data_IF_377073376702
#
_entry.id   IF_377073376702
#
_cell.length_a   1.000
_cell.length_b   1.000
_cell.length_c   1.000
_cell.angle_alpha   90.00
_cell.angle_beta   90.00
_cell.angle_gamma   90.00
#
_symmetry.space_group_name_H-M   'P 1'
#
loop_
_entity.id
_entity.type
_entity.pdbx_description
1 polymer ?
#
# COMPACT_ATOMS: atom_id res chain seq x y z
N UNK A 1 0.09 6.80 -75.02
CA UNK A 1 -0.68 7.22 -74.23
C UNK A 1 -0.70 6.23 -72.94
N UNK A 2 -0.84 6.77 -71.36
CA UNK A 2 -0.77 6.27 -70.30
C UNK A 2 0.39 6.00 -69.87
N UNK A 3 0.80 6.64 -68.76
CA UNK A 3 0.73 6.40 -67.18
C UNK A 3 1.58 5.57 -67.18
N UNK A 4 1.76 4.59 -65.67
CA UNK A 4 2.01 5.70 -64.62
C UNK A 4 2.80 4.69 -63.65
N UNK A 5 4.16 4.81 -62.74
CA UNK A 5 4.51 3.87 -61.86
C UNK A 5 4.74 4.96 -60.75
N UNK A 6 3.74 4.92 -60.08
CA UNK A 6 3.36 6.10 -58.64
C UNK A 6 3.83 4.83 -57.52
N UNK A 7 4.76 6.24 -56.73
CA UNK A 7 4.84 5.90 -55.41
C UNK A 7 5.69 4.25 -54.43
N UNK A 8 7.02 4.99 -53.94
CA UNK A 8 7.68 4.36 -53.17
C UNK A 8 7.19 4.87 -52.12
N UNK A 9 7.51 4.05 -50.69
CA UNK A 9 7.03 4.14 -49.31
C UNK A 9 5.78 4.83 -49.07
N UNK A 10 4.97 4.15 -47.88
CA UNK A 10 5.61 4.33 -46.66
C UNK A 10 5.38 2.93 -45.86
N UNK A 11 6.34 2.30 -45.59
CA UNK A 11 6.26 1.01 -44.26
C UNK A 11 6.95 1.29 -43.23
N UNK A 12 7.61 2.26 -42.48
CA UNK A 12 8.17 2.11 -41.37
C UNK A 12 7.61 3.23 -40.40
N UNK A 13 6.22 3.37 -40.90
CA UNK A 13 5.55 4.24 -39.63
C UNK A 13 4.85 3.24 -38.89
N UNK A 14 4.60 1.99 -39.35
CA UNK A 14 3.94 0.94 -38.39
C UNK A 14 4.34 0.47 -37.76
N UNK A 15 5.93 0.35 -38.11
CA UNK A 15 6.50 -0.78 -36.60
C UNK A 15 6.65 0.06 -35.30
N UNK A 16 6.56 1.43 -35.52
CA UNK A 16 7.58 2.22 -34.43
C UNK A 16 5.58 2.18 -33.51
N UNK A 17 4.63 2.16 -33.92
CA UNK A 17 3.29 2.11 -32.98
C UNK A 17 3.08 0.38 -32.21
N UNK A 18 3.56 -0.74 -32.82
CA UNK A 18 3.62 -1.40 -32.34
C UNK A 18 4.42 -1.63 -30.91
N UNK A 19 5.57 -1.03 -31.02
CA UNK A 19 6.43 -1.10 -29.91
C UNK A 19 6.45 -0.11 -28.96
N UNK A 20 5.34 0.78 -28.85
CA UNK A 20 4.95 1.87 -27.93
C UNK A 20 3.49 1.22 -26.56
N UNK A 21 3.05 0.16 -27.27
CA UNK A 21 2.33 -0.72 -26.45
C UNK A 21 2.60 -1.86 -26.01
N UNK A 22 3.63 -1.47 -24.85
CA UNK A 22 3.97 -2.20 -23.66
C UNK A 22 2.88 -2.14 -22.76
N UNK A 23 1.83 -2.86 -23.67
CA UNK A 23 0.19 -3.06 -22.47
C UNK A 23 0.71 -4.04 -21.69
N UNK A 24 0.53 -4.14 -20.28
CA UNK A 24 0.32 -5.21 -19.38
C UNK A 24 0.40 -6.78 -20.01
N UNK A 25 1.57 -7.43 -20.29
CA UNK A 25 1.65 -8.25 -20.68
C UNK A 25 1.43 -9.31 -19.45
N UNK A 26 0.07 -10.11 -18.68
CA UNK A 26 -0.61 -10.97 -18.74
C UNK A 26 -0.04 -11.99 -19.15
N UNK A 27 1.41 -12.55 -18.50
CA UNK A 27 1.64 -14.16 -18.83
C UNK A 27 1.50 -15.34 -18.17
N UNK A 28 0.33 -15.96 -18.93
CA UNK A 28 -0.48 -17.17 -18.81
C UNK A 28 0.61 -18.67 -18.68
N UNK A 29 0.55 -19.35 -17.49
CA UNK A 29 1.16 -20.73 -17.42
C UNK A 29 0.42 -21.54 -16.63
N UNK A 30 1.09 -22.79 -17.19
CA UNK A 30 0.66 -24.23 -17.08
C UNK A 30 -0.29 -24.31 -15.98
N UNK A 31 -0.52 -23.99 -15.12
CA UNK A 31 -0.53 -24.28 -13.57
C UNK A 31 -1.87 -23.61 -12.77
N UNK A 32 -2.59 -23.74 -13.77
CA UNK A 32 -3.04 -23.21 -14.89
C UNK A 32 -4.61 -21.79 -14.88
N UNK A 33 -4.92 -21.44 -14.14
CA UNK A 33 -5.62 -20.32 -14.14
C UNK A 33 -5.21 -18.88 -12.92
N UNK A 34 -3.91 -18.97 -12.20
CA UNK A 34 -3.47 -18.18 -11.61
C UNK A 34 -2.87 -17.04 -12.34
N UNK A 35 -3.53 -15.75 -12.25
CA UNK A 35 -3.11 -14.54 -13.00
C UNK A 35 -2.17 -13.98 -12.14
N UNK A 36 -1.60 -12.93 -12.88
CA UNK A 36 -0.53 -12.37 -11.79
C UNK A 36 -0.64 -10.90 -12.68
N UNK A 37 -1.00 -10.20 -11.80
CA UNK A 37 -1.11 -8.32 -12.50
C UNK A 37 0.21 -7.36 -11.41
N UNK A 38 0.85 -6.51 -11.82
CA UNK A 38 1.59 -5.50 -11.27
C UNK A 38 1.73 -3.89 -11.31
N UNK A 39 1.10 -3.89 -10.58
CA UNK A 39 0.90 -2.18 -10.58
C UNK A 39 1.89 -1.17 -9.56
N UNK A 40 1.20 0.20 -9.49
CA UNK A 40 2.31 1.35 -8.93
C UNK A 40 1.15 2.19 -8.22
N UNK A 41 1.29 2.34 -6.79
CA UNK A 41 1.06 3.41 -6.20
C UNK A 41 1.02 4.88 -7.31
N UNK A 42 0.10 6.09 -6.61
CA UNK A 42 0.28 7.36 -7.62
C UNK A 42 2.38 7.19 -6.22
N UNK A 43 2.61 8.41 -7.19
CA UNK A 43 4.28 8.97 -7.48
C UNK A 43 4.63 9.50 -5.09
N UNK A 44 5.32 9.21 -4.87
CA UNK A 44 5.19 10.09 -3.51
C UNK A 44 6.81 10.67 -3.94
N UNK A 45 7.40 11.40 -2.64
CA UNK A 45 8.71 12.05 -2.96
C UNK A 45 9.61 12.39 -1.34
N UNK A 46 10.06 11.91 -1.31
CA UNK A 46 10.93 11.67 -0.14
C UNK A 46 12.39 12.27 -0.09
N UNK A 47 13.05 13.36 1.08
CA UNK A 47 14.25 13.85 0.68
C UNK A 47 14.54 13.45 2.41
N UNK A 48 15.63 13.72 2.65
CA UNK A 48 16.72 12.61 3.33
C UNK A 48 15.86 13.29 4.78
N UNK A 49 15.32 12.30 5.82
CA UNK A 49 14.54 12.37 7.37
C UNK A 49 13.22 12.73 7.09
N UNK A 50 12.34 13.11 5.69
CA UNK A 50 11.23 13.18 5.35
C UNK A 50 10.33 12.12 5.76
N UNK A 51 9.21 12.05 6.34
CA UNK A 51 7.96 11.71 6.08
C UNK A 51 6.37 11.78 4.77
N UNK A 52 6.70 10.46 4.51
CA UNK A 52 5.34 10.47 3.91
C UNK A 52 4.39 9.67 4.56
N UNK A 53 2.84 10.26 5.02
CA UNK A 53 1.79 9.39 5.24
C UNK A 53 0.60 9.58 4.37
N UNK A 54 0.65 8.90 3.49
CA UNK A 54 -0.64 9.32 2.30
C UNK A 54 -1.68 8.08 2.49
N UNK A 55 -2.49 8.43 2.21
CA UNK A 55 -3.59 7.76 1.65
C UNK A 55 -4.22 7.67 0.68
N UNK A 56 -4.01 6.26 -0.55
CA UNK A 56 -4.40 6.63 -2.01
C UNK A 56 -5.67 5.97 -2.28
N UNK A 57 -6.68 6.22 -2.97
CA UNK A 57 -8.01 6.05 -3.35
C UNK A 57 -7.81 5.47 -4.13
N UNK A 58 -8.65 4.70 -4.24
CA UNK A 58 -9.08 3.65 -6.32
C UNK A 58 -7.69 3.69 -6.38
N UNK A 59 -6.72 2.93 -6.06
CA UNK A 59 -5.58 2.39 -6.30
C UNK A 59 -6.00 1.42 -7.49
N UNK A 60 -4.88 0.97 -8.68
CA UNK A 60 -5.47 0.24 -9.40
C UNK A 60 -5.13 -1.38 -8.83
N UNK A 61 -6.07 -2.16 -8.99
CA UNK A 61 -6.02 -3.63 -8.84
C UNK A 61 -7.33 -4.55 -9.45
N UNK A 62 -6.81 -5.88 -9.66
CA UNK A 62 -7.51 -6.60 -10.41
C UNK A 62 -9.24 -6.98 -10.35
N UNK A 63 -10.18 -6.66 -11.23
CA UNK A 63 -11.35 -6.78 -11.64
C UNK A 63 -12.12 -7.61 -11.93
N UNK A 64 -13.34 -7.87 -11.06
CA UNK A 64 -14.67 -8.93 -11.29
C UNK A 64 -14.42 -9.88 -10.06
N UNK A 65 -15.08 -10.66 -9.90
CA UNK A 65 -14.99 -11.55 -8.93
C UNK A 65 -14.07 -12.49 -9.13
N UNK A 66 -13.03 -12.70 -7.93
CA UNK A 66 -11.94 -13.16 -7.86
C UNK A 66 -11.51 -13.55 -6.42
N UNK A 67 -10.30 -14.57 -6.64
CA UNK A 67 -10.10 -15.37 -5.50
C UNK A 67 -8.60 -14.97 -5.58
N UNK A 68 -8.46 -13.72 -4.54
CA UNK A 68 -6.41 -13.50 -4.29
C UNK A 68 -5.87 -15.03 -3.54
N UNK A 69 -4.77 -14.92 -4.48
CA UNK A 69 -3.54 -16.09 -4.02
C UNK A 69 -2.40 -15.76 -3.47
N UNK A 70 -1.96 -14.15 -3.82
CA UNK A 70 -1.05 -13.80 -2.91
C UNK A 70 -1.11 -12.27 -2.98
N UNK A 71 -0.21 -11.28 -2.34
CA UNK A 71 -0.32 -10.17 -2.23
C UNK A 71 1.24 -9.69 -1.81
N UNK A 72 2.19 -9.01 -2.44
CA UNK A 72 3.58 -8.44 -2.44
C UNK A 72 3.77 -7.30 -2.81
N UNK A 73 4.19 -6.44 -1.76
CA UNK A 73 4.56 -5.38 -2.39
C UNK A 73 6.11 -4.69 -1.89
N UNK A 74 6.63 -3.70 -2.73
CA UNK A 74 7.89 -3.12 -2.05
C UNK A 74 8.27 -1.88 -2.78
N UNK A 75 8.88 -0.97 -1.91
CA UNK A 75 9.10 -0.04 -2.27
C UNK A 75 10.22 0.67 -3.79
N UNK A 76 9.68 1.04 -4.72
CA UNK A 76 10.73 1.11 -5.27
C UNK A 76 11.03 2.95 -6.21
N UNK A 77 12.17 3.14 -7.01
CA UNK A 77 12.36 3.85 -7.63
C UNK A 77 11.57 4.20 -9.03
N UNK A 78 11.80 5.57 -9.59
CA UNK A 78 11.51 5.56 -10.95
C UNK A 78 11.69 4.32 -12.14
N UNK A 79 13.21 3.79 -11.98
CA UNK A 79 13.81 2.69 -12.93
C UNK A 79 12.91 1.21 -12.31
N UNK A 80 11.89 1.14 -11.39
CA UNK A 80 11.66 0.15 -10.82
C UNK A 80 12.61 -1.19 -9.81
N UNK A 81 13.58 -0.49 -9.56
CA UNK A 81 14.32 -0.92 -8.57
C UNK A 81 14.06 -0.53 -7.32
N UNK A 82 14.14 -2.05 -6.16
CA UNK A 82 13.83 -1.78 -5.26
C UNK A 82 14.61 -1.02 -3.74
N UNK A 83 14.14 0.34 -3.33
CA UNK A 83 15.25 0.67 -2.09
C UNK A 83 15.46 -0.33 -0.91
N UNK A 84 16.59 -0.04 -0.86
CA UNK A 84 16.76 -0.79 0.91
C UNK A 84 16.00 -0.17 1.83
N UNK A 85 15.87 -1.11 2.99
CA UNK A 85 14.61 -0.44 3.66
C UNK A 85 15.73 0.77 5.25
N UNK A 86 17.04 0.12 4.75
CA UNK A 86 17.64 0.93 5.44
C UNK A 86 18.07 2.71 5.20
N UNK A 87 17.43 2.92 3.83
CA UNK A 87 17.54 4.05 2.94
C UNK A 87 16.25 4.41 3.29
N UNK A 88 15.20 3.98 2.78
CA UNK A 88 13.93 4.29 3.20
C UNK A 88 13.28 3.15 4.09
N UNK A 89 12.72 3.67 5.14
CA UNK A 89 11.90 2.34 5.73
C UNK A 89 10.62 2.91 5.97
N UNK A 90 9.90 1.77 5.23
CA UNK A 90 8.50 1.77 5.19
C UNK A 90 7.74 1.36 6.17
N UNK A 91 7.94 2.15 7.75
CA UNK A 91 7.33 2.10 8.92
C UNK A 91 5.78 1.62 8.75
N UNK A 92 4.91 1.87 8.08
CA UNK A 92 3.36 1.44 8.06
C UNK A 92 3.13 1.31 6.34
N UNK A 93 2.32 0.27 6.36
CA UNK A 93 1.69 0.60 4.78
C UNK A 93 0.90 -0.53 4.65
N UNK A 94 -0.54 -0.51 4.41
CA UNK A 94 -1.43 -1.42 4.19
C UNK A 94 -2.55 -1.14 2.89
N UNK A 95 -3.40 -2.26 2.35
CA UNK A 95 -4.05 -1.92 1.56
C UNK A 95 -5.50 -2.64 2.26
N UNK A 96 -6.55 -1.62 2.11
CA UNK A 96 -8.40 -2.13 2.35
C UNK A 96 -9.10 -1.88 1.31
N UNK A 97 -9.82 -2.88 1.27
CA UNK A 97 -11.16 -2.93 0.68
C UNK A 97 -12.25 -2.18 0.89
N UNK A 98 -12.71 -0.99 -0.10
CA UNK A 98 -13.43 0.23 0.07
C UNK A 98 -15.06 0.02 -0.90
N UNK A 99 -16.08 0.19 -0.33
CA UNK A 99 -17.47 0.57 -1.32
C UNK A 99 -17.31 2.05 -1.31
N UNK A 100 -17.07 2.26 -2.97
CA UNK A 100 -17.15 3.91 -2.42
C UNK A 100 -18.59 3.66 -3.81
N UNK A 101 -19.23 5.13 -3.11
CA UNK A 101 -20.65 5.23 -3.93
C UNK A 101 -19.97 6.10 -5.93
N UNK A 102 -20.83 5.07 -6.36
CA UNK A 102 -20.94 5.41 -7.96
C UNK A 102 -21.21 6.93 -8.04
N UNK A 103 -20.00 7.32 -8.66
CA UNK A 103 -20.51 8.78 -9.51
C UNK A 103 -19.89 9.95 -8.42
N UNK A 104 -19.53 9.98 -7.16
CA UNK A 104 -18.68 10.44 -6.27
C UNK A 104 -17.63 11.02 -6.52
N UNK A 105 -17.21 11.95 -6.83
CA UNK A 105 -15.54 12.15 -6.70
C UNK A 105 -14.65 11.37 -5.37
N UNK A 106 -13.64 10.59 -6.21
CA UNK A 106 -12.75 9.99 -5.24
C UNK A 106 -12.53 10.91 -4.07
N UNK A 107 -13.02 10.67 -3.03
CA UNK A 107 -13.41 11.08 -1.37
C UNK A 107 -11.50 11.83 -1.49
N UNK A 108 -11.24 12.94 -1.58
CA UNK A 108 -9.99 13.17 -0.63
C UNK A 108 -10.02 12.97 0.68
N UNK A 109 -9.10 12.12 1.12
CA UNK A 109 -9.30 11.84 2.67
C UNK A 109 -8.96 13.51 3.41
N UNK A 110 -10.15 13.86 4.30
CA UNK A 110 -9.92 14.26 5.06
C UNK A 110 -9.45 14.24 6.43
N UNK A 111 -8.15 14.49 6.81
CA UNK A 111 -7.63 14.14 8.22
C UNK A 111 -8.67 14.61 9.05
N UNK A 112 -9.26 16.21 9.18
CA UNK A 112 -10.06 16.22 10.28
C UNK A 112 -11.21 15.82 10.54
N UNK A 113 -11.94 15.28 9.25
CA UNK A 113 -13.16 14.67 9.18
C UNK A 113 -13.40 12.96 8.94
N UNK A 114 -12.18 12.39 8.60
CA UNK A 114 -11.61 10.87 8.18
C UNK A 114 -12.46 11.36 6.32
N UNK A 115 -12.58 10.10 5.74
CA UNK A 115 -13.53 9.53 4.67
C UNK A 115 -15.00 10.39 5.11
N UNK A 116 -15.61 11.09 4.35
CA UNK A 116 -17.09 11.07 4.29
C UNK A 116 -17.66 9.68 4.27
N UNK A 117 -18.28 9.45 5.53
CA UNK A 117 -18.89 8.02 5.76
C UNK A 117 -20.06 7.51 4.54
N UNK A 118 -21.01 9.06 4.37
CA UNK A 118 -22.06 8.07 3.47
C UNK A 118 -21.70 8.12 1.98
N UNK A 119 -20.14 7.84 1.56
CA UNK A 119 -19.99 7.71 0.62
C UNK A 119 -18.98 6.91 -0.03
N UNK A 120 -18.28 6.51 1.29
CA UNK A 120 -17.52 5.55 1.29
C UNK A 120 -17.62 4.41 2.86
N UNK A 121 -17.61 3.38 2.61
CA UNK A 121 -17.88 2.53 3.48
C UNK A 121 -16.07 1.26 3.27
N UNK A 122 -15.29 1.56 4.39
CA UNK A 122 -14.16 0.44 4.42
C UNK A 122 -14.68 -0.86 4.66
N UNK A 123 -14.59 -2.13 3.56
CA UNK A 123 -15.21 -3.13 3.90
C UNK A 123 -14.35 -4.09 5.26
N UNK A 124 -14.59 -4.74 6.14
CA UNK A 124 -14.35 -5.27 7.51
C UNK A 124 -13.56 -6.21 7.03
N UNK A 125 -12.57 -7.08 7.69
CA UNK A 125 -11.89 -8.47 7.75
C UNK A 125 -13.05 -9.55 8.54
N UNK A 126 -12.75 -10.88 8.63
CA UNK A 126 -13.70 -11.73 9.42
C UNK A 126 -13.39 -11.31 11.08
N UNK A 127 -12.53 -10.59 11.14
CA UNK A 127 -11.71 -10.42 12.81
C UNK A 127 -13.24 -9.59 13.85
N UNK A 128 -12.80 -9.66 15.47
CA UNK A 128 -14.30 -9.58 16.67
C UNK A 128 -13.35 -7.99 16.14
N UNK A 129 -12.89 -7.14 16.11
CA UNK A 129 -12.42 -5.90 16.07
C UNK A 129 -13.57 -5.16 15.36
N UNK A 130 -14.77 -4.19 15.94
CA UNK A 130 -15.22 -3.67 15.25
C UNK A 130 -15.02 -2.03 13.94
N UNK A 131 -14.50 -1.85 14.76
CA UNK A 131 -13.81 -0.05 14.70
C UNK A 131 -12.73 -0.06 14.13
N UNK A 132 -12.04 -1.09 14.17
CA UNK A 132 -10.17 -1.13 13.93
C UNK A 132 -9.85 -2.09 13.07
N UNK A 133 -8.69 -2.18 12.63
CA UNK A 133 -7.84 -3.15 11.96
C UNK A 133 -8.29 -3.92 10.53
N UNK A 134 -8.91 -3.08 9.70
CA UNK A 134 -10.19 -3.35 8.62
C UNK A 134 -8.76 -3.82 7.27
N UNK A 135 -7.76 -3.56 7.55
CA UNK A 135 -6.47 -3.50 6.67
C UNK A 135 -6.81 -5.31 6.30
N UNK A 136 -6.49 -5.61 4.51
CA UNK A 136 -6.13 -6.84 4.53
C UNK A 136 -4.32 -7.42 4.16
N UNK A 137 -3.72 -6.51 3.83
CA UNK A 137 -2.76 -6.87 3.73
C UNK A 137 -1.26 -5.65 4.00
N UNK A 138 -0.56 -5.77 4.25
CA UNK A 138 0.78 -4.76 5.10
C UNK A 138 0.29 -4.09 6.09
N UNK A 139 1.06 -4.71 7.14
CA UNK A 139 1.22 -3.82 8.24
C UNK A 139 2.70 -3.23 8.86
N UNK A 140 3.87 -3.58 8.50
CA UNK A 140 5.28 -3.11 8.66
C UNK A 140 6.68 -3.19 7.42
N UNK A 141 7.84 -2.89 7.76
CA UNK A 141 8.73 -3.27 6.94
C UNK A 141 9.24 -4.36 6.37
N UNK A 142 8.86 -5.36 7.76
CA UNK A 142 8.98 -6.57 7.95
C UNK A 142 8.21 -7.54 7.53
N UNK A 143 6.59 -7.25 6.89
CA UNK A 143 6.33 -8.47 5.48
C UNK A 143 7.04 -8.05 4.58
N UNK A 144 7.89 -7.12 4.06
CA UNK A 144 9.07 -6.98 2.77
C UNK A 144 9.31 -8.90 2.41
N UNK A 145 9.02 -9.03 1.51
CA UNK A 145 9.25 -10.85 0.61
C UNK A 145 8.64 -11.81 1.92
N UNK A 146 7.95 -11.89 2.75
CA UNK A 146 7.49 -12.54 3.54
C UNK A 146 6.14 -13.12 2.38
N UNK A 147 6.17 -14.59 2.68
CA UNK A 147 5.03 -15.17 1.86
C UNK A 147 3.83 -14.97 2.57
N UNK A 148 3.21 -14.36 1.17
CA UNK A 148 1.53 -14.60 1.38
C UNK A 148 0.90 -15.54 0.49
N UNK A 149 1.29 -16.46 0.46
CA UNK A 149 0.91 -17.05 -0.42
C UNK A 149 -0.57 -18.24 0.42
N UNK A 150 -1.67 -17.86 -0.45
CA UNK A 150 -2.64 -18.68 -0.25
C UNK A 150 -2.76 -20.00 -1.06
N UNK A 151 -3.22 -21.32 -0.36
CA UNK A 151 -2.45 -22.63 -0.81
C UNK A 151 -4.29 -23.36 -1.36
N UNK A 152 -3.70 -24.00 -2.64
CA UNK A 152 -5.37 -24.37 -3.20
C UNK A 152 -6.08 -25.18 -2.04
N UNK A 153 -7.48 -25.37 -2.43
CA UNK A 153 -8.57 -24.64 -3.19
C UNK A 153 -8.65 -23.06 -2.08
N UNK A 154 -7.70 -23.36 -1.66
CA UNK A 154 -8.39 -21.96 -0.81
C UNK A 154 -8.20 -20.23 -1.28
N UNK A 155 -8.97 -19.32 -1.12
CA UNK A 155 -8.81 -18.08 -1.56
C UNK A 155 -9.70 -16.89 -1.03
N UNK A 156 -9.06 -15.85 -1.01
CA UNK A 156 -9.81 -14.46 -0.36
C UNK A 156 -10.49 -14.20 -1.33
N UNK A 157 -12.09 -14.00 -1.17
CA UNK A 157 -12.67 -13.94 -1.28
C UNK A 157 -12.96 -12.61 -2.08
N UNK A 158 -12.87 -11.69 -3.21
CA UNK A 158 -13.03 -10.19 -3.79
C UNK A 158 -13.98 -10.06 -4.32
N UNK A 159 -14.09 -8.68 -4.67
CA UNK A 159 -15.60 -8.38 -5.87
C UNK A 159 -16.80 -9.30 -6.66
N UNK A 160 -17.30 -9.68 -5.05
CA UNK A 160 -18.41 -10.67 -4.98
C UNK A 160 -19.48 -9.48 -5.20
N UNK A 161 -20.23 -9.55 -6.42
CA UNK A 161 -21.49 -8.79 -6.27
C UNK A 161 -22.53 -8.30 -5.26
N UNK A 162 -22.69 -9.79 -4.32
CA UNK A 162 -23.93 -9.64 -3.65
C UNK A 162 -23.05 -9.02 -2.20
N UNK A 163 -21.97 -9.33 -2.05
CA UNK A 163 -21.49 -8.28 -0.81
C UNK A 163 -21.74 -6.43 -1.25
N UNK A 164 -21.48 -6.31 -2.37
CA UNK A 164 -21.50 -5.00 -2.39
C UNK A 164 -22.67 -3.84 -2.40
N UNK A 165 -22.79 -3.26 -1.47
CA UNK A 165 -24.42 -2.41 -1.67
C UNK A 165 -24.86 -1.80 -2.77
N UNK A 166 -25.97 -2.00 -3.39
CA UNK A 166 -26.92 -0.84 -4.19
C UNK A 166 -26.21 0.54 -4.58
N UNK A 167 -25.66 0.79 -5.63
CA UNK A 167 -24.95 2.54 -5.73
C UNK A 167 -23.86 2.43 -5.63
N UNK A 168 -22.79 1.01 -4.56
CA UNK A 168 -21.25 1.03 -5.23
C UNK A 168 -20.91 0.09 -5.85
N UNK A 169 -19.59 0.84 -5.78
CA UNK A 169 -18.90 -0.51 -6.09
C UNK A 169 -17.10 -0.30 -5.65
N UNK A 170 -16.65 -1.49 -5.65
CA UNK A 170 -15.58 -1.77 -4.87
C UNK A 170 -14.35 -1.52 -5.31
N UNK A 171 -13.36 -0.83 -4.73
CA UNK A 171 -12.22 -0.08 -5.02
C UNK A 171 -11.07 -0.34 -3.76
N UNK A 172 -10.06 -0.91 -3.99
CA UNK A 172 -8.91 -0.73 -3.14
C UNK A 172 -8.76 1.00 -2.47
N UNK A 173 -7.81 0.85 -1.41
CA UNK A 173 -7.24 2.44 -0.67
C UNK A 173 -5.94 1.63 -0.06
N UNK A 174 -4.55 2.62 -0.31
CA UNK A 174 -3.29 2.34 0.14
C UNK A 174 -3.28 3.14 1.19
N UNK A 175 -2.87 2.66 2.59
CA UNK A 175 -1.83 4.01 2.94
C UNK A 175 -0.56 3.56 2.84
N UNK A 176 0.60 4.34 3.04
CA UNK A 176 2.04 4.62 2.60
C UNK A 176 2.22 5.35 3.74
N UNK A 177 3.17 5.14 5.00
CA UNK A 177 3.76 5.53 5.82
C UNK A 177 5.57 5.16 5.54
N UNK A 178 5.77 5.78 5.08
CA UNK A 178 7.35 5.87 4.34
C UNK A 178 8.54 6.93 5.10
N UNK A 179 9.64 6.94 5.99
CA UNK A 179 10.29 7.22 6.30
C UNK A 179 11.68 7.62 5.63
N UNK A 180 12.68 8.59 5.34
CA UNK A 180 13.97 8.47 4.35
C UNK A 180 14.78 8.77 5.71
N UNK A 181 15.73 7.56 6.06
CA UNK A 181 16.26 7.16 7.02
C UNK A 181 17.57 7.59 6.88
N UNK A 182 18.07 8.53 5.19
CA UNK A 182 19.28 8.68 5.10
C UNK A 182 19.53 10.00 5.77
N UNK A 183 20.59 10.08 5.99
CA UNK A 183 21.29 11.11 7.30
C UNK A 183 20.67 11.75 7.93
N UNK A 184 19.71 11.01 8.45
CA UNK A 184 19.11 11.12 10.06
C UNK A 184 20.26 10.76 11.51
N UNK A 185 20.37 11.77 12.41
CA UNK A 185 21.07 12.25 13.33
C UNK A 185 20.81 10.66 14.34
N UNK A 186 19.28 9.84 13.84
CA UNK A 186 19.34 8.37 15.21
C UNK A 186 18.10 7.84 14.41
N UNK A 187 18.50 6.93 13.74
CA UNK A 187 17.98 6.01 12.38
C UNK A 187 16.86 5.44 13.24
N UNK A 188 17.41 4.81 14.69
CA UNK A 188 16.02 4.06 15.39
C UNK A 188 15.38 4.43 15.81
N UNK A 189 15.47 5.68 16.75
CA UNK A 189 14.47 7.11 17.27
C UNK A 189 13.81 7.43 15.85
N UNK A 190 14.11 7.60 14.76
CA UNK A 190 13.24 8.07 13.24
C UNK A 190 12.42 7.05 13.68
N UNK A 191 12.63 5.83 13.02
CA UNK A 191 11.54 4.66 13.04
C UNK A 191 10.66 4.13 13.71
N UNK A 192 11.27 4.79 15.23
CA UNK A 192 10.58 4.67 16.48
C UNK A 192 9.21 5.88 16.36
N UNK A 193 9.79 6.96 15.86
CA UNK A 193 8.72 8.03 15.52
C UNK A 193 9.04 8.70 16.60
N UNK A 194 10.05 9.10 17.63
CA UNK A 194 10.54 9.59 18.61
C UNK A 194 10.29 11.15 18.63
N UNK A 195 9.11 11.64 19.16
CA UNK A 195 9.01 13.07 18.94
C UNK A 195 10.33 14.48 19.16
N UNK A 196 10.97 13.66 19.61
CA UNK A 196 12.33 14.68 19.86
C UNK A 196 13.12 14.67 18.74
N UNK A 197 12.82 14.27 18.01
CA UNK A 197 13.76 14.16 17.03
C UNK A 197 12.66 14.94 15.37
N UNK A 198 11.54 14.98 15.56
CA UNK A 198 11.01 15.46 14.28
C UNK A 198 10.52 17.13 14.83
N UNK A 199 10.65 17.25 16.32
CA UNK A 199 10.72 18.72 16.52
C UNK A 199 9.21 19.38 16.05
N UNK A 200 8.41 18.42 16.78
CA UNK A 200 6.92 18.67 16.37
C UNK A 200 6.21 18.67 18.10
N UNK A 201 5.48 19.71 18.28
CA UNK A 201 4.24 20.35 19.36
C UNK A 201 3.33 19.72 19.40
N UNK A 202 2.54 19.93 17.82
CA UNK A 202 1.17 19.33 17.48
C UNK A 202 1.07 18.24 16.70
N UNK A 203 0.11 17.60 17.14
CA UNK A 203 -0.34 16.15 15.81
C UNK A 203 -0.68 16.74 14.60
N UNK A 204 -1.34 16.02 14.02
CA UNK A 204 -1.13 16.45 12.45
C UNK A 204 -3.05 16.96 12.46
N UNK A 205 -3.60 17.37 13.56
CA UNK A 205 -5.12 17.78 13.68
C UNK A 205 -4.88 19.07 13.93
N UNK A 206 -3.86 19.63 14.58
CA UNK A 206 -2.99 20.74 15.11
C UNK A 206 -3.44 20.77 16.43
N UNK A 207 -3.42 19.78 17.53
CA UNK A 207 -3.78 19.43 18.30
C UNK A 207 -2.57 19.22 19.47
N UNK A 208 -2.24 19.79 20.51
CA UNK A 208 -1.02 19.68 21.27
C UNK A 208 -0.73 18.46 21.38
N UNK A 209 0.37 17.61 21.68
CA UNK A 209 0.61 16.55 21.78
C UNK A 209 1.07 16.52 23.55
N UNK A 210 0.35 15.50 24.34
CA UNK A 210 -0.02 15.30 25.70
C UNK A 210 2.46 14.82 26.11
N UNK A 211 2.18 15.75 27.21
CA UNK A 211 3.59 15.82 27.39
C UNK A 211 4.12 14.42 27.84
N UNK A 212 3.44 13.16 27.97
CA UNK A 212 3.51 11.88 28.01
C UNK A 212 4.14 11.03 26.71
N UNK A 213 3.36 12.37 25.70
CA UNK A 213 3.30 11.18 23.91
C UNK A 213 4.94 11.29 23.51
N UNK A 214 6.26 10.15 23.77
CA UNK A 214 6.92 10.39 23.46
C UNK A 214 7.63 10.21 22.41
N UNK A 215 6.64 9.10 21.54
CA UNK A 215 6.79 8.54 20.41
C UNK A 215 5.50 8.09 19.59
N UNK A 216 5.49 7.87 18.51
CA UNK A 216 4.35 7.12 17.38
C UNK A 216 3.79 8.06 16.77
N UNK A 217 2.53 8.07 15.73
CA UNK A 217 2.80 8.34 14.82
C UNK A 217 2.09 10.07 14.60
N UNK A 218 1.84 10.30 15.46
CA UNK A 218 1.02 11.94 15.85
C UNK A 218 2.79 12.73 15.95
N UNK A 219 3.79 11.95 16.08
CA UNK A 219 5.02 12.71 16.11
C UNK A 219 5.84 13.04 14.44
N UNK A 220 4.80 11.47 13.79
CA UNK A 220 5.78 11.63 12.51
C UNK A 220 4.67 11.17 11.06
N UNK A 221 3.46 12.25 10.99
CA UNK A 221 2.70 12.26 10.35
C UNK A 221 3.39 13.01 8.57
N UNK A 222 2.36 13.02 7.85
CA UNK A 222 2.63 13.39 6.34
C UNK A 222 3.39 15.36 6.43
N UNK A 223 4.75 14.76 5.66
CA UNK A 223 5.53 16.10 5.61
C UNK A 223 6.41 16.57 6.84
N UNK A 224 6.22 15.67 8.23
CA UNK A 224 7.32 15.97 8.70
C UNK A 224 8.86 15.53 8.70
N UNK A 225 9.27 15.87 9.28
CA UNK A 225 11.11 15.64 9.09
C UNK A 225 11.68 14.72 10.32
N UNK A 226 12.31 14.65 10.64
CA UNK A 226 12.94 13.55 11.36
C UNK A 226 14.72 14.09 11.36
N UNK A 227 15.25 14.33 12.40
CA UNK A 227 16.22 15.34 12.22
C UNK A 227 17.47 14.76 11.53
N UNK A 228 17.80 15.86 11.13
CA UNK A 228 19.11 15.50 10.44
C UNK A 228 20.71 15.55 10.78
N UNK A 229 21.74 14.93 10.42
CA UNK A 229 23.51 15.41 10.72
C UNK A 229 23.64 16.38 9.99
N UNK A 230 24.40 17.04 10.72
CA UNK A 230 25.11 18.85 10.02
C UNK A 230 25.90 18.12 9.02
N UNK A 231 25.82 18.98 7.79
CA UNK A 231 26.73 18.76 6.62
C UNK A 231 26.45 17.56 5.76
N UNK A 232 24.95 17.21 5.92
CA UNK A 232 24.75 16.14 5.01
C UNK A 232 23.52 16.37 3.89
N UNK A 233 23.76 16.77 2.68
CA UNK A 233 22.40 17.18 2.08
C UNK A 233 22.86 16.03 1.05
N UNK A 234 21.53 14.86 0.56
CA UNK A 234 20.82 14.20 -0.44
C UNK A 234 19.97 14.18 -1.01
N UNK A 235 19.98 14.14 -2.54
CA UNK A 235 18.85 14.14 -3.42
C UNK A 235 17.70 14.07 -2.82
N UNK A 236 16.15 14.21 -2.99
CA UNK A 236 15.04 14.17 -2.81
C UNK A 236 14.75 12.73 -3.98
N UNK A 237 14.53 11.70 -3.52
CA UNK A 237 13.62 10.54 -4.72
C UNK A 237 12.25 10.29 -4.98
N UNK A 238 12.15 10.62 -6.32
CA UNK A 238 10.73 9.91 -6.76
C UNK A 238 10.19 8.42 -6.59
N UNK A 239 9.54 7.79 -5.75
CA UNK A 239 9.34 6.59 -5.33
C UNK A 239 8.04 6.21 -5.54
N UNK A 240 7.61 4.62 -5.72
CA UNK A 240 6.36 4.11 -5.54
C UNK A 240 6.58 2.97 -4.52
N UNK A 241 5.38 2.94 -4.40
CA UNK A 241 4.92 1.40 -4.25
C UNK A 241 3.83 0.04 -4.99
N UNK A 242 5.40 -0.80 -5.53
CA UNK A 242 5.14 -1.69 -6.69
C UNK A 242 4.25 -2.91 -6.06
N UNK A 243 3.63 -3.25 -6.46
CA UNK A 243 2.79 -4.08 -6.03
C UNK A 243 2.13 -5.24 -6.86
N UNK A 244 2.44 -6.38 -6.79
CA UNK A 244 2.17 -7.63 -7.53
C UNK A 244 1.29 -8.65 -6.60
N UNK A 245 0.09 -8.76 -7.68
CA UNK A 245 -1.04 -9.45 -6.94
C UNK A 245 -1.51 -10.95 -7.87
N UNK A 246 -1.51 -12.03 -6.78
CA UNK A 246 -1.94 -13.77 -7.59
C UNK A 246 -3.34 -13.69 -7.74
N UNK A 247 -3.75 -13.69 -8.96
CA UNK A 247 -5.38 -14.04 -8.10
C UNK A 247 -6.18 -15.46 -8.96
N UNK A 248 -6.59 -15.65 -9.04
CA UNK A 248 -8.14 -16.47 -10.08
C UNK A 248 -9.40 -16.00 -10.31
N UNK A 249 -9.65 -16.59 -11.38
CA UNK A 249 -11.31 -16.28 -11.50
C UNK A 249 -12.40 -17.19 -10.42
N UNK A 250 -13.11 -16.43 -9.58
CA UNK A 250 -13.91 -17.24 -8.93
C UNK A 250 -14.56 -18.10 -9.39
N UNK A 251 -14.91 -19.42 -8.77
CA UNK A 251 -15.85 -20.29 -9.42
C UNK A 251 -16.24 -21.33 -8.13
N UNK A 252 -16.94 -22.40 -8.32
CA UNK A 252 -17.60 -23.44 -7.12
C UNK A 252 -16.41 -23.97 -6.87
N UNK A 253 -15.03 -24.10 -7.42
CA UNK A 253 -13.91 -24.78 -6.95
C UNK A 253 -13.29 -24.32 -5.97
N UNK A 254 -13.07 -22.60 -5.66
CA UNK A 254 -12.56 -21.99 -4.98
C UNK A 254 -13.15 -21.99 -3.21
N UNK A 255 -12.38 -22.61 -2.16
CA UNK A 255 -12.97 -21.94 -0.84
C UNK A 255 -12.74 -21.13 -0.55
N UNK A 256 -13.62 -19.79 0.14
CA UNK A 256 -13.03 -18.97 0.62
C UNK A 256 -12.67 -19.15 1.80
N UNK A 257 -11.68 -18.17 2.35
CA UNK A 257 -11.04 -17.93 3.74
C UNK A 257 -11.64 -17.04 4.87
N UNK A 258 -11.91 -17.18 5.60
CA UNK A 258 -11.75 -15.43 6.09
C UNK A 258 -10.24 -15.06 6.75
N UNK A 259 -10.16 -13.94 6.58
CA UNK A 259 -8.81 -13.34 6.65
C UNK A 259 -9.11 -12.60 8.15
N UNK A 260 -8.21 -12.24 9.44
CA UNK A 260 -8.11 -11.61 9.89
C UNK A 260 -6.91 -11.12 10.54
N UNK A 261 -6.93 -9.70 11.46
CA UNK A 261 -5.71 -9.67 11.57
C UNK A 261 -5.48 -9.39 13.09
N UNK A 262 -4.75 -9.67 13.53
CA UNK A 262 -4.62 -9.76 15.39
C UNK A 262 -3.43 -8.93 15.61
N UNK A 263 -4.35 -8.23 16.58
CA UNK A 263 -2.79 -7.21 17.38
C UNK A 263 -2.48 -7.70 18.88
N UNK A 264 -1.63 -7.71 19.52
CA UNK A 264 -1.43 -7.92 20.64
C UNK A 264 -0.92 -6.81 21.21
N UNK A 265 -1.50 -6.13 22.16
CA UNK A 265 -0.88 -4.79 23.20
C UNK A 265 -0.17 -5.51 24.41
N UNK A 266 0.70 -4.86 25.28
CA UNK A 266 1.12 -4.97 25.99
C UNK A 266 0.09 -5.10 27.47
N UNK A 267 -1.02 -4.36 27.12
CA UNK A 267 -1.82 -3.65 28.22
C UNK A 267 -2.54 -5.06 28.72
N UNK A 268 -2.48 -5.88 27.99
CA UNK A 268 -3.04 -7.29 28.75
C UNK A 268 -2.08 -8.20 29.22
N UNK A 269 -1.11 -7.98 29.60
CA UNK A 269 -0.04 -8.65 30.35
C UNK A 269 0.05 -8.38 31.54
N UNK A 270 -0.66 -8.87 32.71
CA UNK A 270 -0.18 -8.72 33.67
C UNK A 270 1.39 -9.32 34.50
N UNK A 271 2.06 -8.39 34.91
CA UNK A 271 3.55 -8.33 35.16
C UNK A 271 4.22 -9.40 35.81
N UNK A 272 3.02 -10.51 35.56
CA UNK A 272 3.22 -11.99 36.20
C UNK A 272 3.88 -13.16 35.21
N UNK A 273 3.71 -13.11 33.56
CA UNK A 273 4.27 -13.67 32.71
C UNK A 273 5.79 -13.60 32.97
N UNK A 274 6.70 -13.18 33.47
CA UNK A 274 8.16 -13.09 33.04
C UNK A 274 8.95 -13.49 34.66
N UNK A 275 8.36 -14.62 35.23
CA UNK A 275 8.85 -15.19 36.67
C UNK A 275 8.63 -16.73 36.66
N UNK A 276 8.92 -17.46 35.42
CA UNK A 276 8.92 -19.05 35.25
C UNK A 276 9.94 -19.15 33.82
N UNK A 277 11.32 -18.93 34.25
CA UNK A 277 12.26 -19.78 33.53
C UNK A 277 13.74 -19.59 33.72
N UNK A 278 13.70 -20.01 34.76
CA UNK A 278 15.21 -20.18 35.45
C UNK A 278 15.11 -21.61 36.29
N UNK A 279 15.73 -22.66 34.94
CA UNK A 279 16.31 -23.71 35.40
C UNK A 279 17.47 -23.84 34.89
#
# INVERSE_FOLDING_TARGET
MAHRSQTWLPCFGILLVVLSLTSSLARVNSENRIKTAVFLSPKFVLGPGSVVDKYYMSIDFPTGHIALKSFNAEVVDEAGNPIPLHETYLHHWFVARVHLRKGVEVPTYSEKFGFQKSDLIMVRNSGPCENSLGQYFGLGSETRKTATHVPDPYGIEVGNPAEIPPGYEEKWMMNVHAIDTRSVEDRLGCTECRCDLYNVTMDEHGNSLRPDYVGGLHCCYDQTQCRLRDGFESTKRSLFMRYTVKYVDWDTSVVPVEYDVESFSSSGLTKDAYTDTKT
#
